data_IF_698289262669
#
_entry.id   IF_698289262669
#
_cell.length_a   1.000
_cell.length_b   1.000
_cell.length_c   1.000
_cell.angle_alpha   90.00
_cell.angle_beta   90.00
_cell.angle_gamma   90.00
#
_symmetry.space_group_name_H-M   'P 1'
#
loop_
_entity.id
_entity.type
_entity.pdbx_description
1 polymer ?
#
# COMPACT_ATOMS: atom_id res chain seq x y z
N UNK A 1 -16.85 16.70 2.76
CA UNK A 1 -15.41 16.67 2.55
C UNK A 1 -14.71 16.73 1.04
N UNK A 2 -14.73 17.46 0.07
CA UNK A 2 -13.96 17.23 -1.05
C UNK A 2 -12.70 16.35 -0.85
N UNK A 3 -12.92 15.46 -1.67
CA UNK A 3 -11.73 14.66 -1.95
C UNK A 3 -10.64 15.31 -2.61
N UNK A 4 -9.40 15.51 -2.39
CA UNK A 4 -8.42 16.46 -3.35
C UNK A 4 -8.30 15.49 -4.30
N UNK A 5 -8.92 15.64 -5.55
CA UNK A 5 -7.96 14.94 -6.79
C UNK A 5 -7.08 15.75 -7.22
N UNK A 6 -6.01 14.77 -7.23
CA UNK A 6 -5.15 15.22 -7.16
C UNK A 6 -4.59 15.59 -8.73
N UNK A 7 -3.90 16.15 -9.16
CA UNK A 7 -3.39 16.40 -10.90
C UNK A 7 -2.48 15.36 -11.24
N UNK A 8 -2.69 14.70 -12.54
CA UNK A 8 -1.60 13.45 -12.93
C UNK A 8 0.21 14.25 -12.47
N UNK A 9 -0.22 15.53 -12.92
CA UNK A 9 1.67 16.07 -12.66
C UNK A 9 1.58 16.70 -11.46
N UNK A 10 0.94 16.95 -10.50
CA UNK A 10 1.06 16.90 -8.96
C UNK A 10 1.74 15.35 -8.41
N UNK A 11 0.98 13.81 -9.09
CA UNK A 11 1.42 13.08 -8.70
C UNK A 11 2.62 12.49 -9.01
N UNK A 12 2.72 12.88 -10.26
CA UNK A 12 4.29 12.76 -10.73
C UNK A 12 5.52 13.03 -10.06
N UNK A 13 5.46 14.54 -9.55
CA UNK A 13 6.36 14.82 -8.91
C UNK A 13 6.68 14.89 -7.84
N UNK A 14 5.69 14.52 -6.52
CA UNK A 14 5.58 13.52 -5.51
C UNK A 14 6.37 12.09 -5.64
N UNK A 15 5.70 11.46 -6.52
CA UNK A 15 6.18 10.36 -6.95
C UNK A 15 7.80 9.82 -6.95
N UNK A 16 8.19 11.13 -7.92
CA UNK A 16 9.77 11.70 -8.55
C UNK A 16 10.62 11.83 -6.98
N UNK A 17 9.91 12.81 -6.40
CA UNK A 17 10.84 13.23 -5.04
C UNK A 17 10.61 12.43 -3.94
N UNK A 18 9.82 11.34 -3.53
CA UNK A 18 9.35 10.30 -2.79
C UNK A 18 10.57 9.17 -3.00
N UNK A 19 10.46 8.88 -4.74
CA UNK A 19 11.64 7.65 -5.04
C UNK A 19 12.76 7.68 -4.87
N UNK A 20 12.98 9.32 -5.29
CA UNK A 20 14.45 10.07 -5.27
C UNK A 20 14.93 9.91 -3.67
N UNK A 21 14.16 10.29 -2.67
CA UNK A 21 14.63 10.08 -1.35
C UNK A 21 14.48 8.40 -0.94
N UNK A 22 13.82 7.68 -1.35
CA UNK A 22 13.95 6.70 -0.50
C UNK A 22 15.10 5.62 -1.06
N UNK A 23 15.81 5.43 -2.65
CA UNK A 23 16.64 5.72 -3.37
C UNK A 23 18.00 6.22 -2.24
N UNK A 24 18.22 6.97 -1.68
CA UNK A 24 18.85 7.43 -0.74
C UNK A 24 18.97 6.97 0.20
N UNK A 25 18.12 6.49 0.93
CA UNK A 25 17.67 6.22 2.59
C UNK A 25 18.05 5.04 1.90
N UNK A 26 17.82 4.05 1.44
CA UNK A 26 17.99 2.80 1.18
C UNK A 26 19.45 2.38 0.86
N UNK A 27 20.06 3.14 -0.29
CA UNK A 27 21.86 2.89 -0.41
C UNK A 27 22.52 3.51 0.58
N UNK A 28 22.07 4.54 1.57
CA UNK A 28 23.27 5.14 2.31
C UNK A 28 23.10 4.69 3.32
N UNK A 29 22.22 3.23 3.75
CA UNK A 29 21.82 3.22 5.29
C UNK A 29 23.31 2.61 5.99
N UNK A 30 22.73 3.27 7.35
CA UNK A 30 23.46 2.67 8.08
C UNK A 30 23.07 2.07 9.05
N UNK A 31 23.90 1.11 9.81
CA UNK A 31 23.62 0.04 11.05
C UNK A 31 21.80 0.94 12.09
N UNK A 32 22.38 1.80 12.70
CA UNK A 32 21.29 2.77 13.39
C UNK A 32 19.99 3.09 12.44
N UNK A 33 20.11 3.06 10.97
CA UNK A 33 18.88 3.42 10.36
C UNK A 33 17.99 2.09 10.09
N UNK A 34 18.61 1.42 10.63
CA UNK A 34 17.69 -0.11 9.84
C UNK A 34 16.16 -0.34 10.30
N UNK A 35 15.90 -0.18 11.44
CA UNK A 35 14.94 0.15 12.16
C UNK A 35 13.64 1.14 11.83
N UNK A 36 14.26 2.66 11.79
CA UNK A 36 13.64 3.43 10.91
C UNK A 36 13.40 3.20 9.19
N UNK A 37 14.06 2.61 8.44
CA UNK A 37 14.20 2.26 7.15
C UNK A 37 12.94 1.06 7.17
N UNK A 38 12.69 0.28 8.09
CA UNK A 38 11.76 -0.95 8.56
C UNK A 38 10.64 -0.09 7.99
N UNK A 39 10.36 1.08 9.02
CA UNK A 39 9.33 1.52 8.95
C UNK A 39 8.67 2.39 8.13
N UNK A 40 10.04 3.22 7.22
CA UNK A 40 9.49 3.52 5.84
C UNK A 40 8.63 2.54 4.92
N UNK A 41 9.65 1.38 5.21
CA UNK A 41 8.69 0.48 4.26
C UNK A 41 7.25 0.27 5.01
N UNK A 42 6.94 -0.11 5.58
CA UNK A 42 5.52 0.17 6.48
C UNK A 42 5.00 1.10 5.82
N UNK A 43 5.50 2.20 6.07
CA UNK A 43 4.51 3.67 5.82
C UNK A 43 4.59 3.29 4.06
N UNK A 44 5.27 2.59 3.37
CA UNK A 44 5.07 2.89 2.09
C UNK A 44 4.58 1.63 1.74
N UNK A 45 3.98 0.77 2.03
CA UNK A 45 2.85 -0.69 2.02
C UNK A 45 1.80 -0.03 2.06
N UNK A 46 1.80 0.89 2.91
CA UNK A 46 0.26 1.20 3.80
C UNK A 46 -0.66 2.65 2.56
N UNK A 47 0.47 2.84 1.96
CA UNK A 47 -0.11 4.13 1.25
C UNK A 47 -0.71 2.96 -0.19
N UNK A 48 0.53 2.22 -1.01
CA UNK A 48 0.15 1.76 -1.92
C UNK A 48 -1.03 0.63 -1.74
N UNK A 49 -1.34 0.26 -0.75
CA UNK A 49 -3.04 -0.84 -0.27
C UNK A 49 -3.77 0.25 -0.29
N UNK A 50 -3.59 1.17 0.28
CA UNK A 50 -5.05 2.19 0.34
C UNK A 50 -5.25 2.67 -0.65
N UNK A 51 -4.07 2.73 -1.59
CA UNK A 51 -4.57 3.78 -3.30
C UNK A 51 -4.95 2.44 -4.02
N UNK A 52 -4.89 1.08 -3.34
CA UNK A 52 -4.91 -0.08 -3.81
C UNK A 52 -4.26 -0.60 -5.50
N UNK A 53 -2.82 0.04 -5.09
CA UNK A 53 -2.31 -0.44 -6.33
C UNK A 53 -1.23 -2.19 -5.98
N UNK A 54 -1.49 -2.32 -6.96
CA UNK A 54 -1.30 -4.14 -6.71
C UNK A 54 0.42 -4.67 -6.71
N UNK A 55 0.60 -5.29 -5.53
CA UNK A 55 2.12 -5.62 -5.30
C UNK A 55 2.89 -5.90 -6.60
N UNK A 56 2.23 -6.58 -7.56
CA UNK A 56 2.65 -7.18 -8.79
C UNK A 56 3.44 -6.04 -9.49
N UNK A 57 2.33 -4.84 -9.69
CA UNK A 57 3.44 -3.43 -10.05
C UNK A 57 4.17 -2.83 -9.19
N UNK A 58 4.45 -2.85 -8.02
CA UNK A 58 5.11 -2.25 -7.26
C UNK A 58 6.86 -2.96 -7.68
N UNK A 59 6.50 -4.50 -7.68
CA UNK A 59 7.54 -5.40 -8.18
C UNK A 59 8.01 -5.42 -8.99
N UNK A 60 7.52 -4.98 -10.24
CA UNK A 60 7.89 -4.36 -11.27
C UNK A 60 8.67 -3.31 -11.57
N UNK A 61 7.96 -2.61 -10.79
CA UNK A 61 8.63 -1.12 -10.35
C UNK A 61 10.29 -1.23 -9.95
N UNK A 62 9.98 -2.04 -9.04
CA UNK A 62 11.62 -2.38 -8.60
C UNK A 62 12.56 -3.33 -9.26
N UNK A 63 11.85 -3.96 -10.17
CA UNK A 63 12.76 -4.55 -11.18
C UNK A 63 12.85 -3.95 -12.33
N UNK A 64 12.31 -2.67 -12.70
CA UNK A 64 13.01 -1.38 -13.22
C UNK A 64 14.08 -0.80 -12.50
N UNK A 65 13.94 -0.44 -11.30
CA UNK A 65 14.79 0.42 -10.60
C UNK A 65 16.34 -0.48 -10.90
N UNK A 66 16.17 -1.54 -10.25
CA UNK A 66 17.66 -2.53 -10.55
C UNK A 66 18.14 -2.50 -11.47
N UNK A 67 17.20 -2.61 -12.79
CA UNK A 67 17.76 -2.85 -13.87
C UNK A 67 18.28 -1.02 -14.64
N UNK A 68 17.86 -0.20 -14.30
CA UNK A 68 18.67 1.15 -14.48
C UNK A 68 19.29 1.47 -13.93
N UNK A 69 19.77 0.81 -12.22
CA UNK A 69 20.96 1.19 -11.76
C UNK A 69 22.08 0.75 -11.88
N UNK A 70 22.11 -0.28 -12.82
CA UNK A 70 23.28 -0.93 -13.34
C UNK A 70 24.48 -0.69 -14.04
N UNK A 71 23.53 0.40 -15.19
CA UNK A 71 24.49 1.24 -15.99
C UNK A 71 25.12 2.08 -15.23
N UNK A 72 24.33 2.76 -14.12
CA UNK A 72 24.98 4.06 -13.62
C UNK A 72 26.34 3.31 -12.66
N UNK A 73 25.89 2.45 -12.16
CA UNK A 73 27.50 2.03 -11.55
C UNK A 73 28.67 1.47 -12.25
N UNK A 74 27.86 1.14 -13.77
CA UNK A 74 28.86 0.41 -14.30
C UNK A 74 29.50 1.47 -15.23
N UNK A 75 29.13 3.06 -15.56
CA UNK A 75 29.98 3.96 -16.31
C UNK A 75 30.36 5.25 -15.00
N UNK A 76 30.77 4.11 -13.54
CA UNK A 76 31.36 5.01 -12.91
C UNK A 76 33.35 4.88 -13.26
N UNK A 77 33.67 6.18 -12.51
CA UNK A 77 35.22 5.78 -12.37
C UNK A 77 35.88 4.91 -11.84
N UNK A 78 34.98 3.83 -10.94
CA UNK A 78 35.64 3.26 -9.72
C UNK A 78 36.53 1.72 -10.76
N UNK A 79 37.01 1.10 -9.83
CA UNK A 79 37.48 -0.29 -10.45
C UNK A 79 36.35 -1.06 -10.40
N UNK A 80 36.29 -2.57 -11.32
CA UNK A 80 35.85 -3.04 -11.49
C UNK A 80 35.45 -4.17 -9.93
N UNK A 81 35.91 -4.07 -9.59
CA UNK A 81 35.72 -4.76 -7.90
C UNK A 81 34.95 -4.16 -6.81
N UNK A 82 35.15 -2.54 -6.89
CA UNK A 82 34.22 -1.63 -6.65
C UNK A 82 32.86 -2.08 -7.32
N UNK A 83 32.85 -1.39 -8.32
CA UNK A 83 31.58 -2.02 -9.22
C UNK A 83 30.22 -3.03 -8.56
N UNK A 84 31.15 -4.10 -8.81
CA UNK A 84 30.78 -5.54 -8.45
C UNK A 84 30.60 -5.23 -6.42
N UNK A 85 31.15 -5.04 -5.81
CA UNK A 85 30.79 -4.54 -4.26
C UNK A 85 29.53 -3.94 -3.96
N UNK A 86 29.66 -2.33 -4.55
CA UNK A 86 28.40 -1.49 -4.84
C UNK A 86 27.31 -2.15 -5.48
N UNK A 87 27.32 -2.46 -6.33
CA UNK A 87 26.27 -3.41 -7.18
C UNK A 87 25.43 -4.53 -6.48
N UNK A 88 26.58 -5.50 -5.44
CA UNK A 88 25.89 -6.35 -4.50
C UNK A 88 24.94 -6.07 -3.12
N UNK A 89 25.91 -4.73 -3.11
CA UNK A 89 25.26 -4.06 -1.66
C UNK A 89 23.50 -3.53 -2.00
N UNK A 90 23.83 -3.14 -3.13
CA UNK A 90 22.57 -2.47 -3.65
C UNK A 90 21.70 -2.95 -3.99
N UNK A 91 21.69 -4.18 -4.64
CA UNK A 91 20.66 -5.17 -5.01
C UNK A 91 19.94 -5.80 -4.15
N UNK A 92 20.89 -6.09 -3.33
CA UNK A 92 20.76 -6.90 -1.50
C UNK A 92 19.51 -5.73 -0.96
N UNK A 93 20.42 -4.79 -1.00
CA UNK A 93 19.86 -3.48 0.25
C UNK A 93 17.94 -3.36 -0.63
N UNK A 94 17.82 -3.32 -1.43
CA UNK A 94 16.71 -2.98 -2.41
C UNK A 94 15.70 -4.28 -2.46
N UNK A 95 16.45 -5.36 -2.35
CA UNK A 95 15.59 -6.47 -2.36
C UNK A 95 15.17 -6.74 -0.84
N UNK A 96 15.88 -6.39 0.23
CA UNK A 96 15.40 -6.48 1.64
C UNK A 96 14.31 -5.41 1.66
N UNK A 97 14.66 -4.69 1.44
CA UNK A 97 13.08 -3.49 1.23
C UNK A 97 12.13 -3.57 0.50
N UNK A 98 11.85 -4.23 -0.74
CA UNK A 98 10.60 -4.90 -1.15
C UNK A 98 10.12 -5.94 -0.57
N UNK A 99 11.16 -6.39 -0.03
CA UNK A 99 10.68 -8.00 0.85
C UNK A 99 9.78 -7.48 2.37
N UNK A 100 10.66 -6.47 2.61
CA UNK A 100 10.08 -6.05 4.22
C UNK A 100 8.47 -5.24 3.75
N UNK A 101 8.90 -4.51 2.57
CA UNK A 101 7.50 -3.54 1.93
C UNK A 101 6.53 -5.10 1.33
N UNK A 102 6.45 -5.37 0.80
CA UNK A 102 5.77 -6.70 0.41
C UNK A 102 4.99 -7.67 1.58
N UNK A 103 5.66 -7.79 2.86
CA UNK A 103 4.64 -8.63 4.10
C UNK A 103 4.18 -7.47 4.53
N UNK A 104 4.49 -6.66 4.89
CA UNK A 104 3.47 -5.48 5.38
C UNK A 104 2.07 -4.65 4.41
N UNK A 105 2.75 -5.08 3.10
CA UNK A 105 0.98 -4.70 2.20
C UNK A 105 0.15 -5.85 2.30
N UNK A 106 1.25 -6.89 2.16
CA UNK A 106 -0.02 -8.54 2.74
C UNK A 106 -1.12 -8.51 3.61
N UNK A 107 0.02 -7.76 5.06
CA UNK A 107 -0.57 -7.53 6.26
C UNK A 107 -2.11 -6.50 5.96
N UNK A 108 -1.77 -5.48 5.54
CA UNK A 108 -2.66 -4.51 5.42
C UNK A 108 -3.56 -4.45 4.44
N UNK A 109 -3.50 -5.14 3.55
CA UNK A 109 -4.70 -5.60 2.18
C UNK A 109 -5.64 -6.49 2.94
N UNK A 110 -5.27 -7.67 3.71
CA UNK A 110 -6.00 -8.59 4.51
C UNK A 110 -6.94 -7.67 5.54
N UNK A 111 -6.04 -7.23 5.88
CA UNK A 111 -7.12 -6.29 7.15
C UNK A 111 -8.38 -5.12 6.44
N UNK A 112 -7.46 -4.33 5.46
CA UNK A 112 -8.73 -3.85 4.98
C UNK A 112 -9.95 -4.62 3.96
N UNK A 113 -9.70 -5.86 3.90
CA UNK A 113 -10.26 -6.60 3.11
C UNK A 113 -11.21 -7.33 4.16
N UNK A 114 -10.83 -7.59 5.14
CA UNK A 114 -11.76 -7.99 6.29
C UNK A 114 -12.44 -6.39 7.14
N UNK A 115 -12.08 -5.58 7.12
CA UNK A 115 -13.58 -4.42 7.44
C UNK A 115 -13.96 -4.05 6.71
N UNK A 116 -13.70 -4.27 5.01
CA UNK A 116 -15.10 -3.97 4.17
C UNK A 116 -16.02 -5.29 4.16
N UNK A 117 -15.61 -6.56 4.40
CA UNK A 117 -16.39 -7.83 4.55
C UNK A 117 -17.06 -7.58 5.94
N UNK A 118 -16.45 -6.82 7.07
CA UNK A 118 -17.59 -6.64 8.03
C UNK A 118 -18.55 -5.63 8.18
N UNK A 119 -17.67 -4.59 7.40
CA UNK A 119 -19.00 -3.73 6.81
C UNK A 119 -20.15 -3.58 6.04
N UNK A 120 -19.57 -4.66 5.07
CA UNK A 120 -20.91 -5.53 4.30
C UNK A 120 -22.17 -6.19 4.97
N UNK A 121 -20.84 -7.01 5.57
CA UNK A 121 -22.59 -7.44 6.95
C UNK A 121 -23.20 -7.17 7.78
N UNK A 122 -22.54 -5.74 8.07
CA UNK A 122 -23.56 -5.16 9.00
C UNK A 122 -24.27 -4.68 8.68
N UNK A 123 -24.09 -4.07 7.10
CA UNK A 123 -25.30 -3.37 6.53
C UNK A 123 -26.57 -4.21 5.99
N UNK A 124 -25.85 -5.64 5.56
CA UNK A 124 -26.74 -6.36 5.25
C UNK A 124 -27.81 -6.98 6.44
N UNK A 125 -27.04 -6.97 7.69
CA UNK A 125 -27.91 -7.17 8.81
C UNK A 125 -28.95 -5.97 9.04
N UNK A 126 -28.45 -4.66 8.99
CA UNK A 126 -29.93 -3.81 9.10
C UNK A 126 -30.34 -3.25 8.46
N UNK A 127 -30.12 -3.60 7.39
CA UNK A 127 -31.06 -3.66 6.05
C UNK A 127 -32.25 -4.46 6.35
N UNK A 128 -31.88 -6.00 6.90
CA UNK A 128 -32.68 -7.23 7.16
C UNK A 128 -33.77 -6.83 8.11
N UNK A 129 -32.75 -6.16 9.41
CA UNK A 129 -33.47 -5.72 10.81
C UNK A 129 -34.52 -4.57 10.14
N UNK A 130 -34.48 -3.62 9.39
CA UNK A 130 -35.41 -2.57 8.97
C UNK A 130 -36.60 -3.31 8.39
N UNK A 131 -36.40 -4.09 7.55
CA UNK A 131 -37.40 -4.73 6.92
C UNK A 131 -38.07 -5.50 7.60
N UNK A 132 -37.51 -6.16 8.52
CA UNK A 132 -38.65 -6.82 9.58
C UNK A 132 -39.38 -6.27 10.40
N UNK A 133 -38.55 -4.88 11.27
CA UNK A 133 -39.76 -3.85 11.56
C UNK A 133 -40.68 -3.39 10.96
N UNK A 134 -40.68 -3.06 9.96
CA UNK A 134 -41.68 -2.28 8.96
C UNK A 134 -42.57 -3.20 8.73
N UNK A 135 -41.84 -5.04 8.79
CA UNK A 135 -43.58 -5.71 8.78
C UNK A 135 -43.80 -6.03 9.67
N UNK A 136 -43.31 -5.99 10.63
CA UNK A 136 -44.13 -5.99 12.10
C UNK A 136 -44.34 -4.91 12.43
N UNK A 137 -44.72 -3.86 11.95
CA UNK A 137 -45.20 -2.54 12.25
C UNK A 137 -46.75 -2.81 11.20
N UNK A 138 -46.59 -3.25 10.07
CA UNK A 138 -47.68 -3.03 9.02
C UNK A 138 -48.51 -4.35 9.26
N UNK A 139 -47.74 -5.34 9.87
CA UNK A 139 -48.94 -6.27 10.51
C UNK A 139 -49.87 -6.17 11.93
N UNK A 140 -49.12 -5.52 12.51
CA UNK A 140 -49.38 -4.28 14.02
C UNK A 140 -50.59 -3.41 13.81
N UNK A 141 -50.57 -2.66 12.61
CA UNK A 141 -50.97 -1.78 12.31
C UNK A 141 -52.49 -2.23 11.23
N UNK A 142 -52.58 -3.53 10.66
CA UNK A 142 -53.50 -4.26 9.91
C UNK A 142 -54.59 -5.05 10.88
N UNK A 143 -53.40 -5.50 12.10
CA UNK A 143 -54.32 -6.30 13.38
C UNK A 143 -55.30 -4.95 13.96
N UNK A 144 -54.75 -3.85 14.39
CA UNK A 144 -55.69 -3.02 15.09
C UNK A 144 -56.74 -2.22 14.23
N UNK A 145 -57.11 -2.68 12.62
CA UNK A 145 -57.47 -1.77 11.91
C UNK A 145 -58.94 -3.25 11.65
N UNK A 146 -58.91 -4.25 12.23
CA UNK A 146 -59.77 -5.47 12.40
C UNK A 146 -60.47 -5.91 13.51
N UNK A 147 -60.17 -4.80 14.72
CA UNK A 147 -60.70 -4.70 15.71
C UNK A 147 -61.56 -3.71 15.97
N UNK A 148 -62.13 -2.93 14.90
CA UNK A 148 -62.44 -1.05 15.08
C UNK A 148 -63.35 -1.45 13.75
#
# INVERSE_FOLDING_TARGET
MPKNSWSNEQVERQLKSAMERWIINVLSAQVDDVERLIQIQHTVAEVHARIGIPVEIVEMGFRVLKKILYPVIFSSDYSAAEKLQVYHFSINSIDIAMEVMTRAFTFSDSSASKEDENYRIFSLLENAGRRKRTANSLITFMGNRYYL
#
